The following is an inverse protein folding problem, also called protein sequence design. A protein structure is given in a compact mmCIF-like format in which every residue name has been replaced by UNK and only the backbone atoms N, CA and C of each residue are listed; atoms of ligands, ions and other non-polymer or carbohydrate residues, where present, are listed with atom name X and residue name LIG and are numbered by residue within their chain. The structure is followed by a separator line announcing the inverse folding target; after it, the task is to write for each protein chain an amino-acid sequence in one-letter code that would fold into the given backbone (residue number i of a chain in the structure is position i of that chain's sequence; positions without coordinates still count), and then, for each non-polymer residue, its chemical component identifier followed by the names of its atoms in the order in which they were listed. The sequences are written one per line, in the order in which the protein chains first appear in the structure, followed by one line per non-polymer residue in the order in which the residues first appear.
data_IF_302947640448
#
_entry.id   IF_302947640448
#
_cell.length_a   1.000
_cell.length_b   1.000
_cell.length_c   1.000
_cell.angle_alpha   90.00
_cell.angle_beta   90.00
_cell.angle_gamma   90.00
#
_symmetry.space_group_name_H-M   'P 1'
#
loop_
_entity.id
_entity.type
_entity.pdbx_description
1 polymer ?
#
# COMPACT_ATOMS: atom_id res chain seq x y z
N UNK A 1 -38.33 -4.33 -10.68
CA UNK A 1 -37.11 -5.68 -9.84
C UNK A 1 -35.61 -4.38 -10.69
N UNK A 2 -34.95 -4.09 -9.80
CA UNK A 2 -33.66 -3.64 -9.90
C UNK A 2 -32.94 -3.73 -8.94
N UNK A 3 -32.34 -5.31 -8.89
CA UNK A 3 -31.16 -5.95 -8.24
C UNK A 3 -30.02 -4.80 -8.72
N UNK A 4 -29.25 -4.09 -7.96
CA UNK A 4 -27.72 -2.98 -8.30
C UNK A 4 -27.21 -4.18 -7.50
N UNK A 5 -26.66 -5.32 -8.62
CA UNK A 5 -25.91 -6.17 -7.98
C UNK A 5 -24.37 -5.21 -8.09
N UNK A 6 -23.82 -4.66 -6.56
CA UNK A 6 -22.73 -5.25 -6.43
C UNK A 6 -21.62 -4.16 -7.26
N UNK A 7 -21.76 -3.00 -7.09
CA UNK A 7 -20.56 -2.04 -7.81
C UNK A 7 -19.46 -1.66 -6.50
N UNK A 8 -18.62 -2.69 -5.83
CA UNK A 8 -17.68 -2.31 -5.54
C UNK A 8 -17.75 -2.36 -3.83
N UNK A 9 -17.75 -3.42 -3.24
CA UNK A 9 -17.15 -3.78 -2.06
C UNK A 9 -15.53 -3.58 -2.22
N UNK A 10 -15.28 -1.88 -2.67
CA UNK A 10 -14.11 -2.18 -2.92
C UNK A 10 -12.95 -1.93 -1.43
N UNK A 11 -12.96 -2.93 -1.15
CA UNK A 11 -12.09 -4.08 -0.12
C UNK A 11 -11.17 -2.87 0.85
N UNK A 12 -11.80 -2.90 2.22
CA UNK A 12 -10.88 -2.02 3.06
C UNK A 12 -9.84 -2.76 3.12
N UNK A 13 -8.61 -2.05 1.87
CA UNK A 13 -7.31 -1.24 1.80
C UNK A 13 -7.23 -0.13 2.90
N UNK A 14 -6.37 -0.93 4.54
CA UNK A 14 -7.04 0.08 5.44
C UNK A 14 -6.27 1.46 4.73
N UNK A 15 -6.52 2.79 4.94
CA UNK A 15 -6.39 4.23 5.10
C UNK A 15 -5.21 4.63 4.99
N UNK A 16 -4.20 3.64 4.22
CA UNK A 16 -2.45 3.64 4.36
C UNK A 16 -1.82 4.07 3.02
N UNK A 17 -2.41 4.44 1.96
CA UNK A 17 -2.23 4.84 0.79
C UNK A 17 -2.10 6.19 1.04
N UNK A 18 -0.46 6.75 0.45
CA UNK A 18 0.17 7.98 0.88
C UNK A 18 0.18 7.90 2.26
N UNK A 19 0.58 6.87 3.14
CA UNK A 19 1.32 7.26 4.28
C UNK A 19 2.62 7.21 3.86
N UNK A 20 4.08 7.92 4.62
CA UNK A 20 5.04 7.44 4.40
C UNK A 20 5.78 6.56 5.38
N UNK A 21 6.48 6.09 4.98
CA UNK A 21 7.18 4.73 5.95
C UNK A 21 8.74 5.01 6.01
N UNK A 22 9.43 4.76 6.93
CA UNK A 22 11.23 4.99 6.68
C UNK A 22 11.49 3.04 6.87
N UNK A 23 12.25 2.74 5.42
CA UNK A 23 12.46 1.57 5.24
C UNK A 23 14.27 1.25 5.20
N UNK A 24 14.96 0.38 5.28
CA UNK A 24 16.48 0.58 5.34
C UNK A 24 16.91 1.13 4.57
N UNK A 25 16.49 1.44 3.48
CA UNK A 25 16.58 1.93 2.28
C UNK A 25 16.44 3.58 1.77
N UNK A 26 15.86 3.72 2.97
CA UNK A 26 15.49 5.14 2.87
C UNK A 26 13.91 5.55 3.23
N UNK A 27 13.50 6.78 2.76
CA UNK A 27 11.79 7.05 2.94
C UNK A 27 11.29 6.42 1.67
N UNK A 28 9.53 5.81 2.04
CA UNK A 28 8.91 5.62 1.19
C UNK A 28 7.71 5.95 1.53
N UNK A 29 6.91 6.15 0.27
CA UNK A 29 5.51 6.33 0.32
C UNK A 29 4.52 5.03 0.21
N UNK A 30 3.65 4.79 0.79
CA UNK A 30 2.68 3.47 0.30
C UNK A 30 1.65 3.98 -0.58
N UNK A 31 1.88 2.61 -2.54
CA UNK A 31 1.27 3.28 -3.12
C UNK A 31 -0.29 2.63 -3.27
N UNK A 32 0.31 1.29 -2.31
CA UNK A 32 -1.15 -0.21 -2.72
C UNK A 32 -0.92 -1.15 -1.45
N UNK A 33 -1.60 -1.58 -1.68
CA UNK A 33 -1.83 -3.25 -0.02
C UNK A 33 -2.18 -4.16 -0.80
N UNK A 34 -1.19 -5.42 -1.21
CA UNK A 34 -2.40 -6.68 -2.04
C UNK A 34 -2.31 -7.54 -0.93
N UNK A 35 -3.49 -7.52 -0.43
CA UNK A 35 -4.05 -8.00 0.62
C UNK A 35 -4.14 -9.77 0.21
N UNK A 36 -3.71 -10.22 -0.72
CA UNK A 36 -3.78 -11.66 -1.37
C UNK A 36 -2.18 -12.05 -0.98
N UNK A 37 -1.02 -11.10 -0.91
CA UNK A 37 0.36 -11.55 -0.60
C UNK A 37 0.36 -11.22 0.87
N UNK A 38 0.43 -10.02 1.41
CA UNK A 38 0.57 -9.29 2.68
C UNK A 38 1.43 -8.23 2.66
N UNK A 39 1.78 -8.00 0.85
CA UNK A 39 2.53 -7.02 0.72
C UNK A 39 2.25 -5.67 -0.11
N UNK A 40 2.71 -4.49 0.45
CA UNK A 40 3.02 -3.29 0.29
C UNK A 40 3.78 -2.33 -1.15
N UNK A 41 3.18 -2.22 -1.82
CA UNK A 41 3.46 -1.24 -2.76
C UNK A 41 4.14 -0.04 -2.46
N UNK A 42 5.56 0.28 -2.44
CA UNK A 42 5.62 1.33 -2.31
C UNK A 42 6.83 2.12 -3.14
N UNK A 43 6.66 3.26 -3.07
CA UNK A 43 7.57 4.45 -4.24
C UNK A 43 8.48 5.31 -2.89
N UNK A 44 9.64 5.07 -3.66
CA UNK A 44 10.77 5.58 -2.51
C UNK A 44 11.08 7.14 -3.16
N UNK A 45 10.87 7.93 -2.35
CA UNK A 45 11.05 9.42 -2.41
C UNK A 45 12.54 9.66 -2.61
N UNK A 46 12.35 10.12 -4.13
CA UNK A 46 14.11 10.93 -4.94
C UNK A 46 14.42 9.55 -5.44
N UNK A 47 13.99 8.50 -5.37
CA UNK A 47 15.41 7.83 -6.37
C UNK A 47 13.97 7.05 -7.57
N UNK A 48 12.64 7.60 -7.76
CA UNK A 48 12.06 7.13 -8.74
C UNK A 48 11.99 5.59 -8.56
N UNK A 49 11.89 5.07 -7.98
CA UNK A 49 12.11 3.14 -7.57
C UNK A 49 10.76 2.88 -7.26
N UNK A 50 10.25 1.79 -6.83
CA UNK A 50 9.47 0.96 -6.87
C UNK A 50 9.24 -0.41 -5.82
N UNK A 51 9.34 -0.73 -5.20
CA UNK A 51 9.40 -1.84 -4.41
C UNK A 51 7.89 -2.64 -3.71
N UNK A 52 8.39 -4.24 -3.35
CA UNK A 52 7.29 -4.53 -2.91
C UNK A 52 7.69 -4.93 -1.37
N UNK A 53 7.38 -4.52 -0.07
CA UNK A 53 8.07 -4.68 1.32
C UNK A 53 6.72 -5.46 1.82
N UNK A 54 7.25 -6.27 2.79
CA UNK A 54 6.37 -6.74 3.82
C UNK A 54 6.27 -5.83 5.54
N UNK A 55 5.41 -5.83 6.15
CA UNK A 55 4.70 -5.07 7.71
C UNK A 55 6.49 -5.04 7.92
N UNK A 56 7.39 -6.09 8.15
CA UNK A 56 8.44 -6.30 8.95
C UNK A 56 9.49 -5.31 8.44
N UNK A 57 9.17 -4.79 7.26
CA UNK A 57 10.28 -4.33 6.43
C UNK A 57 10.58 -2.71 6.73
N UNK A 58 9.48 -2.21 7.13
CA UNK A 58 9.09 -0.81 7.50
C UNK A 58 8.63 -0.08 8.81
N UNK A 59 9.05 1.02 8.60
CA UNK A 59 8.12 1.44 10.10
C UNK A 59 7.55 2.29 9.74
N UNK A 60 5.76 2.80 10.42
CA UNK A 60 5.22 4.59 10.36
C UNK A 60 6.00 4.74 10.97
N UNK A 61 5.98 5.99 10.40
CA UNK A 61 6.51 7.27 10.91
C UNK A 61 5.49 8.13 11.83
#
# INVERSE_FOLDING_TARGET
MALINDIGNRDMAPNINGKEIITDYGSAVIVEYDQSKEKFLVEYTGQDAIGWLTKSQFLLK
#
